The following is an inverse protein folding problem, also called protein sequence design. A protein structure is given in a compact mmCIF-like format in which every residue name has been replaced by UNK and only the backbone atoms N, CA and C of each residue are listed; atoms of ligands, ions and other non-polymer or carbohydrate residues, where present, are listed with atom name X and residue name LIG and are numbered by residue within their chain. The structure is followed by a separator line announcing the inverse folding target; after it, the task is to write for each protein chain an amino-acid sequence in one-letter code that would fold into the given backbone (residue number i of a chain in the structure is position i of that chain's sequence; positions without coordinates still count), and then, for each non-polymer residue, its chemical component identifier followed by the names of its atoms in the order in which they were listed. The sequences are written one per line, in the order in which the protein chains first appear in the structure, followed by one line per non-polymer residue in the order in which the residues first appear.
data_IF_800652058991
#
_entry.id   IF_800652058991
#
_cell.length_a   1.000
_cell.length_b   1.000
_cell.length_c   1.000
_cell.angle_alpha   90.00
_cell.angle_beta   90.00
_cell.angle_gamma   90.00
#
_symmetry.space_group_name_H-M   'P 1'
#
loop_
_entity.id
_entity.type
_entity.pdbx_description
1 polymer ?
#
# COMPACT_ATOMS: atom_id res chain seq x y z
N UNK A 1 22.78 -12.02 4.51
CA UNK A 1 22.28 -10.63 4.41
C UNK A 1 21.26 -10.77 2.93
N UNK A 2 21.29 -10.62 2.26
CA UNK A 2 20.99 -11.29 1.04
C UNK A 2 19.76 -12.32 1.18
N UNK A 3 19.59 -12.96 2.01
CA UNK A 3 18.79 -14.37 2.08
C UNK A 3 17.54 -13.42 3.49
N UNK A 4 17.79 -12.62 4.46
CA UNK A 4 17.14 -11.78 4.83
C UNK A 4 16.61 -11.09 3.92
N UNK A 5 16.88 -10.59 3.46
CA UNK A 5 16.24 -9.63 2.31
C UNK A 5 15.55 -10.34 1.34
N UNK A 6 15.90 -10.63 0.97
CA UNK A 6 14.57 -11.87 -0.03
C UNK A 6 13.29 -12.59 0.59
N UNK A 7 13.82 -12.72 1.88
CA UNK A 7 12.77 -13.31 3.08
C UNK A 7 11.70 -12.02 3.41
N UNK A 8 12.12 -10.92 3.88
CA UNK A 8 11.94 -9.54 4.11
C UNK A 8 10.81 -9.02 2.76
N UNK A 9 11.57 -8.69 1.54
CA UNK A 9 10.77 -8.73 0.16
C UNK A 9 9.20 -9.36 -0.15
N UNK A 10 9.64 -10.81 0.08
CA UNK A 10 8.76 -11.96 -0.12
C UNK A 10 7.70 -11.29 0.76
N UNK A 11 7.48 -11.44 2.23
CA UNK A 11 6.75 -11.32 3.03
C UNK A 11 6.22 -10.18 3.12
N UNK A 12 6.74 -9.15 2.66
CA UNK A 12 5.78 -7.65 2.14
C UNK A 12 5.10 -8.09 0.87
N UNK A 13 6.21 -7.91 -0.11
CA UNK A 13 4.81 -8.71 -1.38
C UNK A 13 3.68 -9.61 -0.90
N UNK A 14 3.67 -10.71 -0.15
CA UNK A 14 2.34 -11.30 0.19
C UNK A 14 1.67 -10.17 0.99
N UNK A 15 2.10 -10.00 1.81
CA UNK A 15 1.03 -9.06 2.48
C UNK A 15 0.66 -7.68 1.80
N UNK A 16 0.89 -7.19 0.83
CA UNK A 16 0.62 -6.43 0.01
C UNK A 16 -0.61 -6.76 -0.84
N UNK A 17 -0.13 -8.08 -1.86
CA UNK A 17 -1.36 -9.03 -2.11
C UNK A 17 -3.20 -9.20 -1.69
N UNK A 18 -2.06 -9.92 -0.48
CA UNK A 18 -3.46 -9.97 0.53
C UNK A 18 -4.45 -8.87 0.64
N UNK A 19 -3.75 -7.56 0.82
CA UNK A 19 -4.54 -6.44 1.16
C UNK A 19 -5.13 -6.53 -0.19
N UNK A 20 -4.68 -6.34 -1.24
CA UNK A 20 -5.55 -5.93 -1.86
C UNK A 20 -6.84 -6.91 -2.79
N UNK A 21 -6.80 -8.27 -2.13
CA UNK A 21 -7.98 -9.27 -2.06
C UNK A 21 -8.78 -8.90 -1.31
N UNK A 22 -8.38 -8.75 -0.05
CA UNK A 22 -8.71 -8.12 1.14
C UNK A 22 -9.86 -6.96 0.57
N UNK A 23 -9.32 -5.79 -0.01
CA UNK A 23 -10.30 -4.92 -0.17
C UNK A 23 -11.55 -4.98 -1.05
N UNK A 24 -11.39 -6.11 -2.01
CA UNK A 24 -12.60 -6.85 -2.80
C UNK A 24 -13.50 -7.47 -2.35
N UNK A 25 -12.65 -8.31 -1.70
CA UNK A 25 -13.26 -9.55 -0.61
C UNK A 25 -14.60 -9.34 0.31
N UNK A 26 -13.85 -8.41 1.08
CA UNK A 26 -14.54 -8.01 2.56
C UNK A 26 -15.73 -6.97 1.55
N UNK A 27 -16.85 -7.47 2.87
CA UNK A 27 -17.69 -6.25 2.57
C UNK A 27 -17.56 -5.06 3.27
N UNK A 28 -18.14 -4.32 2.60
CA UNK A 28 -18.25 -2.85 2.47
C UNK A 28 -18.38 -2.06 4.23
N UNK A 29 -19.27 -2.94 4.71
CA UNK A 29 -19.55 -2.64 6.47
C UNK A 29 -18.68 -3.14 7.37
N UNK A 30 -17.31 -4.23 6.94
CA UNK A 30 -17.02 -4.63 7.47
C UNK A 30 -15.18 -4.19 7.37
N UNK A 31 -15.03 -3.47 6.32
CA UNK A 31 -13.89 -2.61 6.16
C UNK A 31 -13.94 -1.07 6.59
N UNK A 32 -15.21 -0.17 6.49
CA UNK A 32 -15.60 0.77 7.11
C UNK A 32 -15.98 0.59 8.85
N UNK A 33 -15.68 -0.55 9.28
CA UNK A 33 -15.88 -0.31 10.77
C UNK A 33 -14.84 -0.62 11.46
N UNK A 34 -13.45 -1.17 10.81
CA UNK A 34 -12.05 -1.14 10.53
C UNK A 34 -11.27 0.16 10.60
N UNK A 35 -11.95 0.81 9.40
CA UNK A 35 -11.36 2.30 9.20
C UNK A 35 -11.98 3.25 10.08
N UNK A 36 -12.93 3.24 10.66
CA UNK A 36 -13.37 4.02 11.68
C UNK A 36 -13.12 3.96 12.97
N UNK A 37 -12.47 2.55 13.41
CA UNK A 37 -12.03 2.34 14.53
C UNK A 37 -10.48 2.98 14.62
N UNK A 38 -9.71 2.22 13.34
CA UNK A 38 -8.42 3.39 13.05
C UNK A 38 -8.15 4.47 13.63
N UNK A 39 -9.67 5.57 13.25
CA UNK A 39 -9.86 7.26 13.41
C UNK A 39 -10.23 7.56 15.02
N UNK A 40 -10.75 6.55 15.62
CA UNK A 40 -11.35 6.99 16.96
C UNK A 40 -10.51 7.11 17.81
N UNK A 41 -8.87 6.44 18.11
CA UNK A 41 -8.20 6.84 18.94
C UNK A 41 -7.10 8.11 18.43
N UNK A 42 -7.64 9.15 18.24
CA UNK A 42 -7.02 10.23 17.60
C UNK A 42 -5.89 10.17 16.45
N UNK A 43 -5.68 8.61 15.67
CA UNK A 43 -4.71 9.11 14.75
C UNK A 43 -3.58 8.69 15.31
N UNK A 44 -3.19 8.28 16.17
CA UNK A 44 -1.97 7.95 17.17
C UNK A 44 -1.42 6.67 16.60
N UNK A 45 -2.17 5.84 16.64
CA UNK A 45 -1.94 4.61 15.90
C UNK A 45 -1.18 4.58 15.04
N UNK A 46 -2.28 5.27 13.68
CA UNK A 46 -1.44 5.43 12.29
C UNK A 46 -0.68 6.30 12.15
N UNK A 47 -0.19 7.33 13.02
CA UNK A 47 1.10 7.95 13.46
C UNK A 47 2.38 6.83 13.43
N UNK A 48 2.21 6.18 14.80
CA UNK A 48 3.24 5.14 14.76
C UNK A 48 3.71 3.96 13.96
N UNK A 49 2.09 3.72 12.85
CA UNK A 49 2.74 2.36 12.18
C UNK A 49 3.07 3.22 10.76
N UNK A 50 2.59 4.44 10.64
CA UNK A 50 3.92 5.17 9.38
C UNK A 50 5.08 4.99 9.59
N UNK A 51 5.58 5.58 11.22
CA UNK A 51 6.66 5.60 11.49
C UNK A 51 7.37 4.37 11.13
N UNK A 52 6.86 3.24 11.58
CA UNK A 52 7.42 2.00 11.73
C UNK A 52 7.11 1.76 9.77
N UNK A 53 6.26 2.06 9.24
CA UNK A 53 6.70 1.62 7.97
C UNK A 53 7.82 2.56 7.04
N UNK A 54 8.00 3.75 7.96
CA UNK A 54 8.76 4.67 7.29
C UNK A 54 10.57 3.89 7.75
N UNK A 55 10.63 3.27 8.65
CA UNK A 55 11.55 2.81 9.44
C UNK A 55 11.77 1.67 8.45
N UNK A 56 11.10 0.67 8.19
CA UNK A 56 11.09 -0.50 7.66
C UNK A 56 11.68 -0.59 5.87
N UNK A 57 11.09 0.51 5.56
CA UNK A 57 11.25 1.02 3.74
C UNK A 57 12.73 1.67 3.84
N UNK A 58 13.38 2.45 4.85
CA UNK A 58 15.03 2.95 5.10
C UNK A 58 15.90 1.80 4.98
N UNK A 59 15.32 1.15 6.41
CA UNK A 59 16.41 -0.54 6.26
C UNK A 59 15.93 -1.59 5.17
N UNK A 60 15.09 -1.79 4.62
CA UNK A 60 14.56 -1.97 2.89
C UNK A 60 15.98 -1.99 1.98
N UNK A 61 15.64 -0.24 1.63
CA UNK A 61 16.56 0.42 0.79
C UNK A 61 18.04 -0.26 1.16
N UNK A 62 18.99 0.29 2.61
CA UNK A 62 19.85 0.59 3.18
C UNK A 62 20.48 -0.96 2.75
N UNK A 63 19.67 -1.91 3.19
CA UNK A 63 19.83 -3.62 2.98
C UNK A 63 20.12 -3.96 1.22
N UNK A 64 19.63 -3.31 0.70
CA UNK A 64 19.67 -3.52 -1.20
C UNK A 64 20.99 -2.64 -1.30
N UNK A 65 20.95 -1.67 -0.94
CA UNK A 65 22.49 -0.80 -1.18
C UNK A 65 23.60 -1.64 -0.72
N UNK A 66 23.37 -2.37 0.24
CA UNK A 66 24.47 -2.88 0.92
C UNK A 66 24.89 -4.50 0.01
N UNK A 67 23.90 -4.89 -0.84
CA UNK A 67 24.12 -6.09 -1.37
C UNK A 67 24.08 -5.68 -3.25
N UNK A 68 24.69 -4.33 -3.32
CA UNK A 68 24.80 -4.20 -5.05
C UNK A 68 23.36 -3.68 -5.36
N UNK A 69 23.44 -2.28 -5.08
CA UNK A 69 21.95 -2.02 -5.67
C UNK A 69 22.13 -1.49 -7.56
N UNK A 70 21.09 -2.02 -8.66
CA UNK A 70 21.22 -1.34 -9.22
C UNK A 70 20.17 -0.47 -9.78
N UNK A 71 21.24 1.02 -10.44
CA UNK A 71 20.82 2.17 -10.46
C UNK A 71 19.36 2.31 -10.94
N UNK A 72 19.35 2.06 -12.11
CA UNK A 72 18.47 1.98 -13.27
C UNK A 72 17.26 1.37 -12.78
N UNK A 73 17.11 0.19 -12.50
CA UNK A 73 15.73 -0.58 -11.80
C UNK A 73 15.59 0.04 -10.94
N UNK A 74 16.48 0.72 -9.68
CA UNK A 74 15.83 1.57 -8.38
C UNK A 74 15.10 2.48 -8.98
N UNK A 75 15.68 3.31 -9.40
CA UNK A 75 14.96 4.64 -10.08
C UNK A 75 14.08 4.66 -10.94
N UNK A 76 14.06 3.65 -11.47
CA UNK A 76 12.40 3.15 -12.27
C UNK A 76 11.41 2.94 -11.74
N UNK A 77 12.21 1.90 -10.45
CA UNK A 77 11.21 1.22 -9.46
C UNK A 77 10.49 2.57 -8.09
N UNK A 78 11.42 3.35 -8.29
CA UNK A 78 10.98 4.98 -7.23
C UNK A 78 9.82 5.54 -8.21
N UNK A 79 10.34 5.58 -9.40
CA UNK A 79 9.14 6.73 -10.05
C UNK A 79 8.04 6.21 -10.42
N UNK A 80 7.95 4.78 -11.04
CA UNK A 80 6.62 3.80 -10.86
C UNK A 80 6.02 3.76 -9.69
N UNK A 81 6.55 3.29 -8.39
CA UNK A 81 5.88 3.68 -7.48
C UNK A 81 5.20 5.10 -6.90
N UNK A 82 5.91 6.02 -7.07
CA UNK A 82 5.34 7.17 -6.92
C UNK A 82 4.05 7.56 -7.56
N UNK A 83 4.40 7.32 -9.21
CA UNK A 83 3.17 8.01 -10.68
C UNK A 83 2.16 6.70 -9.92
N UNK A 84 2.05 5.25 -9.83
CA UNK A 84 1.30 4.60 -9.26
C UNK A 84 -0.04 4.95 -8.26
N UNK A 85 0.71 5.51 -7.36
CA UNK A 85 0.22 6.03 -5.93
C UNK A 85 -0.34 7.21 -6.60
N UNK A 86 0.20 7.91 -7.03
CA UNK A 86 -0.31 9.77 -7.74
C UNK A 86 -1.73 9.02 -8.08
N UNK A 87 -1.20 8.08 -8.64
CA UNK A 87 -2.83 7.78 -10.09
C UNK A 87 -3.73 7.36 -9.31
N UNK A 88 -3.82 6.50 -8.36
CA UNK A 88 -4.65 5.79 -7.59
C UNK A 88 -5.35 6.97 -6.67
N UNK A 89 -4.72 7.68 -6.40
CA UNK A 89 -5.29 9.07 -5.60
C UNK A 89 -5.96 9.90 -6.31
N UNK A 90 -5.54 10.28 -7.46
CA UNK A 90 -6.66 10.82 -8.48
C UNK A 90 -7.62 10.57 -8.48
N UNK A 91 -7.78 9.31 -8.94
CA UNK A 91 -9.48 8.46 -8.91
C UNK A 91 -10.50 8.60 -7.95
N UNK A 92 -9.84 9.03 -6.70
CA UNK A 92 -10.69 9.32 -5.44
C UNK A 92 -11.18 10.48 -5.37
N UNK A 93 -11.25 11.14 -6.28
CA UNK A 93 -11.46 13.09 -6.32
C UNK A 93 -13.35 13.33 -6.29
N UNK A 94 -13.51 12.21 -6.20
CA UNK A 94 -15.36 12.53 -5.87
C UNK A 94 -15.51 12.25 -4.49
N UNK A 95 -16.70 13.61 -4.56
CA UNK A 95 -17.26 13.44 -3.27
C UNK A 95 -17.69 12.48 -2.76
N UNK A 96 -18.35 11.71 -1.33
CA UNK A 96 -18.92 10.51 -0.31
C UNK A 96 -20.65 11.45 -0.76
N UNK A 97 -21.49 10.19 -0.73
CA UNK A 97 -22.59 10.15 -0.94
C UNK A 97 -22.77 10.35 0.85
N UNK A 98 -23.63 11.06 1.15
CA UNK A 98 -23.86 11.20 2.59
C UNK A 98 -24.32 10.43 3.70
N UNK A 99 -24.26 9.47 3.21
CA UNK A 99 -24.82 7.75 3.76
C UNK A 99 -23.08 7.34 4.58
N UNK A 100 -21.67 7.75 3.31
CA UNK A 100 -20.48 7.27 3.18
C UNK A 100 -19.71 8.23 4.28
N UNK A 101 -20.20 9.27 4.37
CA UNK A 101 -19.14 10.23 5.13
C UNK A 101 -18.57 10.04 6.22
N UNK A 102 -17.49 10.52 6.56
CA UNK A 102 -16.91 10.06 7.80
C UNK A 102 -17.68 10.82 8.96
N UNK A 103 -17.73 10.81 10.17
CA UNK A 103 -18.19 11.44 11.47
C UNK A 103 -17.31 12.44 11.13
N UNK A 104 -17.53 13.62 11.88
CA UNK A 104 -16.39 15.21 12.12
C UNK A 104 -15.81 14.73 13.04
N UNK A 105 -14.38 14.97 13.47
CA UNK A 105 -14.02 16.03 12.10
C UNK A 105 -13.53 15.61 10.65
N UNK A 106 -13.91 16.36 9.78
CA UNK A 106 -13.45 16.17 8.70
C UNK A 106 -11.82 16.23 8.13
N UNK A 107 -10.52 15.22 7.86
CA UNK A 107 -9.58 15.79 8.34
C UNK A 107 -9.43 14.71 6.61
N UNK A 108 -8.74 15.26 5.62
CA UNK A 108 -8.25 15.32 4.39
C UNK A 108 -8.08 13.10 3.97
N UNK A 109 -7.06 13.10 5.04
CA UNK A 109 -6.70 10.95 5.40
C UNK A 109 -8.15 10.86 5.08
N UNK A 110 -8.78 10.72 6.46
CA UNK A 110 -9.59 10.10 6.94
C UNK A 110 -11.17 9.87 5.63
N UNK A 111 -11.30 10.99 4.85
CA UNK A 111 -11.85 11.38 4.09
C UNK A 111 -11.36 10.86 2.63
N UNK A 112 -10.04 10.34 2.45
CA UNK A 112 -9.49 9.63 1.53
C UNK A 112 -9.86 8.47 2.09
N UNK A 113 -9.47 7.89 2.75
CA UNK A 113 -9.85 6.32 3.33
C UNK A 113 -10.99 6.14 2.95
N UNK A 114 -12.04 6.68 3.47
CA UNK A 114 -13.39 6.80 3.17
C UNK A 114 -13.59 6.45 1.92
N UNK A 115 -13.65 7.10 0.65
CA UNK A 115 -13.66 7.51 -0.23
C UNK A 115 -12.85 5.86 -1.04
N UNK A 116 -11.98 5.81 -0.86
CA UNK A 116 -11.07 4.35 -0.97
C UNK A 116 -11.79 3.00 -1.12
N UNK A 117 -12.00 2.82 0.42
CA UNK A 117 -13.65 2.14 1.38
C UNK A 117 -15.07 1.57 0.14
N UNK A 118 -15.17 2.76 -0.30
CA UNK A 118 -16.91 3.61 -0.95
C UNK A 118 -16.82 2.75 -2.47
N UNK A 119 -15.55 3.20 -2.83
CA UNK A 119 -15.84 2.60 -4.06
C UNK A 119 -14.18 1.84 -4.25
N UNK A 120 -13.97 1.14 -4.30
CA UNK A 120 -12.48 0.72 -4.23
C UNK A 120 -12.60 0.22 -5.79
N UNK A 121 -13.62 -0.27 -6.59
CA UNK A 121 -13.52 -0.64 -8.16
C UNK A 121 -12.85 0.47 -8.84
N UNK A 122 -12.82 2.21 -8.35
CA UNK A 122 -11.76 3.07 -8.61
C UNK A 122 -10.61 3.18 -9.22
N UNK A 123 -9.96 1.76 -8.13
CA UNK A 123 -8.83 1.62 -8.07
C UNK A 123 -7.85 0.37 -8.77
N UNK A 124 -8.79 -0.10 -9.70
CA UNK A 124 -9.17 -1.29 -10.53
C UNK A 124 -7.57 -1.64 -11.20
N UNK A 125 -7.50 -0.49 -12.56
CA UNK A 125 -6.13 -0.35 -13.03
C UNK A 125 -4.97 -0.81 -12.51
N UNK A 126 -4.94 0.28 -11.72
CA UNK A 126 -3.37 0.74 -10.60
C UNK A 126 -3.26 -0.86 -9.81
N UNK A 127 -4.06 -1.07 -9.10
CA UNK A 127 -4.12 -2.32 -8.76
C UNK A 127 -3.59 -3.64 -9.74
N UNK A 128 -4.41 -3.66 -10.78
CA UNK A 128 -3.84 -4.92 -11.72
C UNK A 128 -2.33 -4.73 -11.74
N UNK A 129 -1.65 -3.60 -12.25
CA UNK A 129 -0.15 -3.25 -12.88
C UNK A 129 0.26 -3.43 -11.67
N UNK A 130 0.07 -3.00 -10.26
CA UNK A 130 0.63 -3.07 -9.52
C UNK A 130 0.91 -4.56 -8.42
N UNK A 131 -0.06 -5.26 -9.07
CA UNK A 131 -0.20 -7.18 -8.85
C UNK A 131 0.88 -7.79 -9.44
N UNK A 132 0.28 -7.40 -11.03
CA UNK A 132 1.47 -8.33 -11.93
C UNK A 132 2.72 -7.59 -11.89
N UNK A 133 3.10 -6.55 -11.20
CA UNK A 133 4.45 -6.65 -10.68
C UNK A 133 5.08 -7.11 -9.71
N UNK A 134 4.15 -7.03 -8.27
CA UNK A 134 4.29 -7.91 -7.36
C UNK A 134 4.67 -9.74 -7.93
N UNK A 135 3.60 -10.08 -8.43
CA UNK A 135 4.08 -11.26 -8.81
C UNK A 135 4.84 -11.65 -9.54
N UNK A 136 5.63 -11.00 -10.62
CA UNK A 136 6.51 -10.70 -11.59
C UNK A 136 7.95 -10.86 -10.54
N UNK A 137 8.02 -9.61 -9.62
CA UNK A 137 9.28 -9.25 -8.52
C UNK A 137 9.34 -10.63 -7.44
N UNK A 138 7.90 -11.38 -7.32
CA UNK A 138 7.86 -12.69 -6.27
C UNK A 138 8.94 -13.77 -7.36
N UNK A 139 8.27 -13.90 -8.38
CA UNK A 139 8.61 -15.12 -9.21
C UNK A 139 10.32 -14.74 -9.54
N UNK A 140 10.75 -13.74 -10.17
CA UNK A 140 12.10 -13.80 -10.06
C UNK A 140 13.03 -13.51 -8.71
N UNK A 141 12.17 -13.43 -7.43
CA UNK A 141 12.85 -13.24 -5.99
C UNK A 141 13.06 -14.99 -5.81
N UNK A 142 12.14 -15.56 -6.31
CA UNK A 142 12.36 -16.78 -5.76
C UNK A 142 13.05 -17.69 -6.80
N UNK A 143 12.74 -17.52 -8.16
CA UNK A 143 13.59 -18.03 -8.86
C UNK A 143 15.02 -17.92 -9.35
N UNK A 144 15.61 -16.55 -9.01
CA UNK A 144 17.07 -16.06 -9.07
C UNK A 144 17.64 -16.68 -7.90
N UNK A 145 18.25 -17.49 -8.47
CA UNK A 145 19.90 -18.12 -7.16
C UNK A 145 21.07 -17.25 -6.80
N UNK A 146 20.18 -15.60 -6.23
CA UNK A 146 21.60 -15.02 -5.83
C UNK A 146 21.52 -15.02 -4.49
#
# INVERSE_FOLDING_TARGET
MVIALKILLGLYILQALIKFINLFAIPYPARIKKIAALYSGQGRFIKVFDDILLLLMAVLVALQAAVGMEHLSFITGLLVGLTLTQVLFHRFNQPLPPDREPAPPLIPIKTMSYAIQAAPQLAWRELIIQSALFLWALTTLITQSG
#
